data_IF_312000763319
#
_entry.id   IF_312000763319
#
_cell.length_a   1.000
_cell.length_b   1.000
_cell.length_c   1.000
_cell.angle_alpha   90.00
_cell.angle_beta   90.00
_cell.angle_gamma   90.00
#
_symmetry.space_group_name_H-M   'P 1'
#
loop_
_entity.id
_entity.type
_entity.pdbx_description
1 polymer ?
#
# COMPACT_ATOMS: atom_id res chain seq x y z
N UNK A 1 -20.68 9.21 -17.99
CA UNK A 1 -19.88 9.58 -17.78
C UNK A 1 -19.27 8.81 -15.76
N UNK A 2 -18.52 8.05 -16.03
CA UNK A 2 -18.24 7.43 -14.52
C UNK A 2 -17.63 9.01 -13.87
N UNK A 3 -18.04 9.16 -12.44
CA UNK A 3 -17.34 9.69 -11.81
C UNK A 3 -16.61 8.86 -10.89
N UNK A 4 -15.33 7.99 -11.15
CA UNK A 4 -14.84 7.25 -10.31
C UNK A 4 -13.85 8.49 -9.15
N UNK A 5 -14.87 8.64 -8.03
CA UNK A 5 -14.54 9.22 -6.80
C UNK A 5 -13.17 8.91 -6.85
N UNK A 6 -12.08 10.23 -6.40
CA UNK A 6 -11.27 10.87 -6.18
C UNK A 6 -10.23 10.22 -4.33
N UNK A 7 -10.88 8.71 -4.59
CA UNK A 7 -10.89 8.26 -3.30
C UNK A 7 -9.31 7.32 -3.01
N UNK A 8 -8.43 7.80 -3.60
CA UNK A 8 -7.21 7.04 -3.56
C UNK A 8 -6.12 7.93 -4.88
N UNK A 9 -5.66 9.67 -4.44
CA UNK A 9 -4.56 10.06 -4.64
C UNK A 9 -3.56 9.47 -3.99
N UNK A 10 -3.84 9.66 -2.68
CA UNK A 10 -3.25 9.16 -1.66
C UNK A 10 -2.68 7.37 -1.42
N UNK A 11 -3.58 6.51 -1.98
CA UNK A 11 -3.64 5.29 -1.72
C UNK A 11 -2.30 5.25 -2.89
N UNK A 12 -2.78 5.74 -4.14
CA UNK A 12 -1.72 5.37 -5.49
C UNK A 12 -0.48 6.09 -5.24
N UNK A 13 -0.40 7.13 -4.21
CA UNK A 13 1.38 7.89 -4.04
C UNK A 13 2.13 6.57 -3.11
N UNK A 14 1.43 6.31 -1.75
CA UNK A 14 1.64 5.46 -1.22
C UNK A 14 1.74 4.11 -2.08
N UNK A 15 0.89 3.55 -2.38
CA UNK A 15 0.87 2.02 -3.07
C UNK A 15 2.60 2.10 -4.08
N UNK A 16 2.85 3.43 -4.93
CA UNK A 16 3.87 3.73 -5.48
C UNK A 16 5.05 3.53 -4.86
N UNK A 17 5.15 4.19 -3.55
CA UNK A 17 6.43 4.40 -2.74
C UNK A 17 6.26 3.15 -2.23
N UNK A 18 5.48 2.47 -1.59
CA UNK A 18 5.58 1.08 -0.89
C UNK A 18 6.07 0.09 -2.20
N UNK A 19 5.79 0.19 -3.07
CA UNK A 19 6.56 -0.74 -4.69
C UNK A 19 7.94 -0.18 -5.01
N UNK A 20 8.41 0.74 -4.63
CA UNK A 20 9.37 1.10 -4.43
C UNK A 20 10.18 0.64 -3.97
N UNK A 21 9.92 1.10 -2.40
CA UNK A 21 10.54 0.76 -1.11
C UNK A 21 10.90 -0.90 -0.73
N UNK A 22 9.81 -1.82 -1.58
CA UNK A 22 9.55 -3.29 -1.80
C UNK A 22 10.79 -4.11 -2.66
N UNK A 23 11.09 -2.94 -3.71
CA UNK A 23 11.75 -3.14 -4.88
C UNK A 23 13.24 -2.68 -4.12
N UNK A 24 13.52 -2.01 -3.41
CA UNK A 24 14.86 -1.83 -2.65
C UNK A 24 15.17 -2.44 -1.34
N UNK A 25 14.28 -3.02 -0.75
CA UNK A 25 13.86 -4.04 0.19
C UNK A 25 12.82 -5.08 0.32
N UNK A 26 13.11 -6.19 -0.60
CA UNK A 26 11.57 -7.41 -0.48
C UNK A 26 11.85 -7.82 0.73
N UNK A 27 12.54 -8.01 1.61
CA UNK A 27 12.28 -8.67 3.33
C UNK A 27 11.96 -7.45 4.24
N UNK A 28 11.39 -6.04 3.94
CA UNK A 28 10.61 -5.02 4.70
C UNK A 28 9.16 -5.82 4.31
N UNK A 29 8.58 -6.13 5.75
CA UNK A 29 7.64 -6.72 5.46
C UNK A 29 5.98 -5.53 5.91
N UNK A 30 5.47 -6.05 4.99
CA UNK A 30 4.30 -4.84 4.32
C UNK A 30 3.49 -3.93 5.57
N UNK A 31 3.62 -4.98 6.54
CA UNK A 31 2.69 -4.38 7.71
C UNK A 31 3.58 -2.74 8.47
N UNK A 32 5.03 -3.12 8.40
CA UNK A 32 5.49 -1.62 8.65
C UNK A 32 5.84 -0.54 7.61
N UNK A 33 5.51 -1.21 6.17
CA UNK A 33 5.55 -0.23 4.84
C UNK A 33 4.24 0.46 5.23
N UNK A 34 2.93 -0.09 5.12
CA UNK A 34 2.07 0.16 5.48
C UNK A 34 2.01 1.33 6.44
N UNK A 35 2.36 0.93 7.79
CA UNK A 35 2.30 1.88 8.79
C UNK A 35 3.20 3.27 8.34
N UNK A 36 4.08 3.21 7.96
CA UNK A 36 5.27 3.94 7.38
C UNK A 36 4.24 4.76 5.98
N UNK A 37 3.26 4.53 5.24
CA UNK A 37 2.56 4.86 4.41
C UNK A 37 1.55 5.44 5.04
N UNK A 38 0.75 4.65 6.17
CA UNK A 38 -0.44 5.39 6.94
C UNK A 38 -0.20 6.72 7.52
N UNK A 39 1.21 7.01 8.08
CA UNK A 39 1.39 7.80 8.98
C UNK A 39 1.90 9.13 7.51
N UNK A 40 2.86 8.88 7.01
CA UNK A 40 3.72 9.85 6.16
C UNK A 40 2.60 10.57 4.81
N UNK A 41 1.23 9.38 4.43
CA UNK A 41 0.36 9.75 3.34
C UNK A 41 -1.05 10.42 4.30
N UNK A 42 -1.02 10.22 5.55
CA UNK A 42 -2.28 10.76 5.96
C UNK A 42 -2.92 9.58 5.85
N UNK A 43 -3.00 8.43 5.68
CA UNK A 43 -4.14 7.59 5.20
C UNK A 43 -5.36 7.33 5.91
N UNK A 44 -6.65 7.07 5.39
CA UNK A 44 -7.43 6.52 6.41
C UNK A 44 -7.54 5.38 6.95
N UNK A 45 -8.22 4.75 8.13
CA UNK A 45 -8.19 3.54 8.00
C UNK A 45 -8.58 2.49 7.13
N UNK A 46 -9.67 3.19 6.33
CA UNK A 46 -10.33 2.78 4.61
C UNK A 46 -9.41 2.41 3.97
N UNK A 47 -8.64 4.12 3.72
CA UNK A 47 -7.28 3.90 2.60
C UNK A 47 -6.67 2.61 2.85
N UNK A 48 -6.24 2.55 4.27
CA UNK A 48 -4.87 1.49 4.63
C UNK A 48 -5.19 0.28 4.58
N UNK A 49 -6.63 -0.28 5.23
CA UNK A 49 -7.09 -1.81 4.42
C UNK A 49 -7.18 -1.95 2.71
N UNK A 50 -7.31 -0.68 1.95
CA UNK A 50 -7.23 -0.98 0.62
C UNK A 50 -6.16 -1.58 -0.05
N UNK A 51 -5.03 -0.14 0.66
CA UNK A 51 -3.76 -0.62 -0.05
C UNK A 51 -3.09 -2.05 0.85
N UNK A 52 -3.59 -2.38 1.99
CA UNK A 52 -3.49 -3.83 2.30
C UNK A 52 -3.63 -4.84 2.03
N UNK A 53 -4.91 -4.51 1.52
CA UNK A 53 -5.15 -6.11 0.88
C UNK A 53 -5.02 -6.16 -0.97
N UNK A 54 -4.42 -4.65 -1.61
CA UNK A 54 -4.00 -4.54 -2.72
C UNK A 54 -2.50 -5.62 -2.88
N UNK A 55 -1.93 -4.93 -1.86
CA UNK A 55 -0.36 -5.60 -1.16
C UNK A 55 -0.11 -7.13 -0.65
N UNK A 56 -1.40 -7.45 0.03
CA UNK A 56 -1.54 -8.90 0.57
C UNK A 56 -1.75 -10.29 -0.14
N UNK A 57 -2.75 -9.66 -1.68
CA UNK A 57 -2.60 -10.50 -2.67
C UNK A 57 -1.95 -10.58 -3.40
N UNK A 58 -0.77 -9.82 -3.33
CA UNK A 58 0.62 -10.23 -4.23
C UNK A 58 2.08 -10.52 -3.21
N UNK A 59 1.20 -10.81 -2.16
CA UNK A 59 2.66 -11.56 -1.26
C UNK A 59 2.42 -12.78 -1.18
N UNK A 60 1.53 -13.63 -1.82
CA UNK A 60 0.99 -14.91 -1.49
C UNK A 60 1.79 -16.13 -2.02
N UNK A 61 3.37 -15.89 -2.64
CA UNK A 61 4.47 -16.71 -3.04
C UNK A 61 5.72 -16.22 -2.01
N UNK A 62 5.73 -17.23 -1.34
CA UNK A 62 6.82 -17.24 -0.93
C UNK A 62 7.39 -17.90 0.76
N UNK A 63 6.96 -18.85 1.05
CA UNK A 63 7.74 -19.37 2.46
C UNK A 63 7.52 -20.57 2.74
N UNK A 64 7.34 -21.83 1.90
CA UNK A 64 8.12 -22.98 2.11
C UNK A 64 7.10 -23.81 2.98
#
# INVERSE_FOLDING_TARGET
MSTVMPQSELVRKAAAYLAEERARDPRKGLALLLDEAGMRFNLTPLDAMALERLFRNGDTVKTE
#
